data_IF_499613363398
#
_entry.id   IF_499613363398
#
_cell.length_a   1.000
_cell.length_b   1.000
_cell.length_c   1.000
_cell.angle_alpha   90.00
_cell.angle_beta   90.00
_cell.angle_gamma   90.00
#
_symmetry.space_group_name_H-M   'P 1'
#
loop_
_entity.id
_entity.type
_entity.pdbx_description
1 polymer ?
#
# COMPACT_ATOMS: atom_id res chain seq x y z
N UNK A 1 0.81 -27.21 -5.13
CA UNK A 1 0.71 -25.52 -5.56
C UNK A 1 0.40 -24.68 -5.05
N UNK A 2 -1.05 -25.29 -3.57
CA UNK A 2 -1.06 -24.88 -2.79
C UNK A 2 0.08 -24.44 -1.79
N UNK A 3 0.80 -24.84 -1.64
CA UNK A 3 1.93 -24.44 -0.19
C UNK A 3 2.77 -23.94 -0.91
N UNK A 4 2.75 -23.50 -2.07
CA UNK A 4 3.84 -22.60 -2.95
C UNK A 4 2.93 -20.65 -2.67
N UNK A 5 2.14 -20.93 -3.28
CA UNK A 5 0.68 -19.71 -2.80
C UNK A 5 0.78 -19.63 -1.46
N UNK A 6 0.67 -20.60 -0.53
CA UNK A 6 0.65 -20.20 0.91
C UNK A 6 1.80 -19.59 0.72
N UNK A 7 2.71 -20.04 0.73
CA UNK A 7 4.28 -19.36 1.24
C UNK A 7 4.35 -18.02 0.77
N UNK A 8 3.32 -17.67 -0.16
CA UNK A 8 4.15 -16.16 -1.02
C UNK A 8 3.14 -15.35 -0.68
N UNK A 9 2.03 -15.63 -0.32
CA UNK A 9 0.54 -15.18 0.81
C UNK A 9 1.55 -14.56 2.04
N UNK A 10 2.20 -15.40 2.68
CA UNK A 10 2.99 -15.62 3.82
C UNK A 10 4.15 -14.52 4.01
N UNK A 11 4.90 -14.55 3.15
CA UNK A 11 6.18 -13.55 2.48
C UNK A 11 5.48 -12.47 2.38
N UNK A 12 4.03 -12.22 1.71
CA UNK A 12 3.98 -10.88 1.33
C UNK A 12 3.18 -10.19 2.52
N UNK A 13 2.61 -11.20 3.41
CA UNK A 13 2.00 -10.36 4.60
C UNK A 13 2.58 -9.76 5.60
N UNK A 14 4.34 -10.66 5.71
CA UNK A 14 5.34 -10.54 6.41
C UNK A 14 6.09 -9.47 5.99
N UNK A 15 6.07 -9.22 4.63
CA UNK A 15 7.08 -7.80 3.83
C UNK A 15 5.54 -6.61 4.11
N UNK A 16 4.48 -7.01 3.99
CA UNK A 16 3.48 -5.68 4.46
C UNK A 16 3.37 -4.96 6.19
N UNK A 17 3.94 -6.44 6.73
CA UNK A 17 4.11 -6.08 8.20
C UNK A 17 4.97 -5.05 8.50
N UNK A 18 5.66 -5.26 8.00
CA UNK A 18 7.46 -4.34 7.95
C UNK A 18 7.03 -2.86 7.30
N UNK A 19 6.09 -2.61 6.15
CA UNK A 19 5.97 -1.67 5.81
C UNK A 19 5.36 -0.57 6.30
N UNK A 20 4.18 -0.89 7.31
CA UNK A 20 3.15 -0.68 7.98
C UNK A 20 3.78 -0.33 9.49
N UNK A 21 4.74 -0.98 9.51
CA UNK A 21 5.81 -0.80 10.82
C UNK A 21 6.49 0.60 10.95
N UNK A 22 6.70 0.68 9.73
CA UNK A 22 7.50 2.04 9.34
C UNK A 22 6.87 3.04 9.09
N UNK A 23 5.68 2.96 8.14
CA UNK A 23 4.58 4.17 8.16
C UNK A 23 4.09 5.08 9.37
N UNK A 24 4.01 3.41 10.87
CA UNK A 24 3.50 4.51 11.75
C UNK A 24 4.18 4.97 12.53
N UNK A 25 5.51 4.96 12.80
CA UNK A 25 6.83 5.24 13.34
C UNK A 25 6.78 6.75 12.66
N UNK A 26 6.79 6.62 11.11
CA UNK A 26 6.87 8.39 10.39
C UNK A 26 5.68 8.95 10.85
N UNK A 27 4.62 8.20 10.50
CA UNK A 27 3.40 9.56 11.15
C UNK A 27 3.57 9.69 12.33
N UNK A 28 3.72 8.97 13.47
CA UNK A 28 4.01 9.70 15.09
C UNK A 28 5.00 10.52 14.96
N UNK A 29 6.16 10.70 14.20
CA UNK A 29 6.96 11.74 14.05
C UNK A 29 6.68 12.94 13.42
N UNK A 30 5.48 12.09 12.48
CA UNK A 30 4.76 13.72 11.80
C UNK A 30 3.62 14.32 12.44
N UNK A 31 3.80 13.77 13.36
CA UNK A 31 2.02 14.26 14.29
C UNK A 31 1.97 15.77 14.53
N UNK A 32 2.82 16.52 14.84
CA UNK A 32 3.02 17.88 15.22
C UNK A 32 2.72 18.57 14.00
N UNK A 33 2.96 17.97 12.84
CA UNK A 33 3.33 18.88 11.54
C UNK A 33 1.88 19.11 10.89
N UNK A 34 0.92 17.87 11.24
CA UNK A 34 -0.46 17.49 10.79
C UNK A 34 -1.31 18.89 11.35
N UNK A 35 -1.97 18.99 10.46
CA UNK A 35 -2.61 19.11 8.78
C UNK A 35 -1.32 18.99 8.12
N UNK A 36 -0.64 18.73 7.11
CA UNK A 36 0.16 19.32 6.15
C UNK A 36 -0.53 20.37 5.17
N UNK A 37 -0.20 21.68 5.10
CA UNK A 37 -0.33 22.60 4.28
C UNK A 37 0.85 23.00 3.36
N UNK A 38 0.39 23.39 2.49
CA UNK A 38 1.48 24.21 1.81
C UNK A 38 2.26 24.66 2.66
N UNK A 39 2.31 25.99 3.52
CA UNK A 39 3.04 26.56 4.87
C UNK A 39 3.71 25.70 5.27
N UNK A 40 3.11 24.75 5.48
CA UNK A 40 3.87 24.03 6.79
C UNK A 40 4.98 22.62 5.92
N UNK A 41 4.42 22.03 4.82
CA UNK A 41 5.47 21.91 4.15
C UNK A 41 6.49 22.31 3.76
N UNK A 42 6.70 23.63 3.44
CA UNK A 42 7.84 24.42 2.75
C UNK A 42 8.94 24.81 4.42
N UNK A 43 7.86 24.79 5.62
CA UNK A 43 8.73 24.55 6.92
C UNK A 43 8.92 23.61 7.17
N UNK A 44 9.23 22.50 6.92
CA UNK A 44 9.68 21.17 7.38
C UNK A 44 11.09 21.16 7.29
N UNK A 45 11.81 21.24 8.87
CA UNK A 45 13.02 21.16 8.88
C UNK A 45 13.45 19.52 7.84
N UNK A 46 14.90 19.62 7.71
CA UNK A 46 15.71 18.47 6.95
C UNK A 46 14.94 17.11 7.46
N UNK A 47 15.21 17.48 8.89
CA UNK A 47 14.53 16.17 9.69
C UNK A 47 13.41 15.06 9.25
N UNK A 48 12.42 16.67 9.52
CA UNK A 48 11.34 16.09 8.96
C UNK A 48 10.95 15.89 7.80
N UNK A 49 11.76 16.00 6.58
CA UNK A 49 11.49 15.97 4.96
C UNK A 49 12.07 14.58 5.10
N UNK A 50 12.75 14.00 5.46
CA UNK A 50 13.26 12.79 5.93
C UNK A 50 12.39 11.80 6.08
N UNK A 51 11.64 12.38 7.40
CA UNK A 51 10.11 11.16 7.29
C UNK A 51 9.95 11.54 6.77
N UNK A 52 8.82 12.12 6.37
CA UNK A 52 8.12 12.57 5.32
C UNK A 52 8.54 11.31 3.86
N UNK A 53 9.72 11.46 3.34
CA UNK A 53 10.15 10.83 2.57
C UNK A 53 10.30 9.08 2.65
N UNK A 54 10.40 9.18 3.89
CA UNK A 54 10.61 7.60 4.15
C UNK A 54 8.66 7.20 4.11
N UNK A 55 7.61 8.23 4.95
CA UNK A 55 6.43 7.30 4.96
C UNK A 55 6.11 7.30 3.35
N UNK A 56 6.81 8.10 2.48
CA UNK A 56 6.26 8.04 1.11
C UNK A 56 6.51 6.54 0.77
N UNK A 57 8.04 6.49 0.80
CA UNK A 57 8.72 5.48 0.00
C UNK A 57 7.95 4.36 1.02
N UNK A 58 7.58 4.29 2.11
CA UNK A 58 7.01 3.14 2.97
C UNK A 58 5.45 2.83 2.17
N UNK A 59 4.64 4.18 1.85
CA UNK A 59 3.32 3.63 1.90
C UNK A 59 3.01 3.20 -0.18
N UNK A 60 4.20 3.68 -0.75
CA UNK A 60 4.76 2.89 -2.18
C UNK A 60 5.04 1.54 -2.26
N UNK A 61 5.59 1.24 -1.08
CA UNK A 61 6.04 0.06 -0.79
C UNK A 61 5.41 -1.09 -0.43
N UNK A 62 3.86 -0.66 0.62
CA UNK A 62 2.79 -1.50 0.75
C UNK A 62 2.05 -1.55 -0.40
N UNK A 63 1.79 -0.26 -1.19
CA UNK A 63 0.84 -0.29 -2.17
C UNK A 63 1.20 -1.64 -3.27
N UNK A 64 2.41 -1.40 -3.13
CA UNK A 64 3.02 -2.58 -4.39
C UNK A 64 2.68 -3.82 -4.13
N UNK A 65 3.80 -4.35 -2.90
CA UNK A 65 3.20 -5.17 -2.18
C UNK A 65 2.02 -6.08 -1.89
N UNK A 66 0.82 -5.54 -1.57
CA UNK A 66 -0.63 -5.53 -1.59
C UNK A 66 -0.95 -6.03 -2.81
N UNK A 67 -1.00 -5.14 -3.72
CA UNK A 67 -1.25 -5.47 -5.42
C UNK A 67 -0.42 -6.20 -6.23
N UNK A 68 0.55 -6.81 -6.15
CA UNK A 68 1.26 -7.10 -7.27
C UNK A 68 1.63 -8.98 -6.32
N UNK A 69 1.32 -8.98 -4.95
CA UNK A 69 1.30 -10.12 -4.94
C UNK A 69 0.62 -10.50 -3.29
N UNK A 70 0.00 -9.74 -2.60
CA UNK A 70 -0.47 -10.20 -1.45
C UNK A 70 -1.81 -10.57 -2.17
N UNK A 71 -2.66 -9.77 -2.70
CA UNK A 71 -4.31 -9.48 -3.14
C UNK A 71 -4.19 -11.07 -4.24
N UNK A 72 -3.47 -10.64 -5.12
CA UNK A 72 -3.38 -12.55 -6.17
C UNK A 72 -3.16 -13.59 -5.60
N UNK A 73 -2.14 -13.58 -4.59
CA UNK A 73 -2.07 -14.63 -3.74
C UNK A 73 -3.47 -15.21 -3.06
N UNK A 74 -3.93 -14.03 -2.22
CA UNK A 74 -4.96 -14.71 -1.71
C UNK A 74 -6.18 -15.21 -2.62
N UNK A 75 -6.60 -14.11 -3.63
CA UNK A 75 -7.86 -14.61 -4.82
C UNK A 75 -7.21 -16.09 -5.31
N UNK A 76 -6.13 -16.33 -5.62
CA UNK A 76 -5.72 -18.08 -6.02
C UNK A 76 -6.40 -18.72 -4.64
N UNK A 77 -5.84 -18.69 -3.56
CA UNK A 77 -5.99 -19.49 -2.05
C UNK A 77 -7.62 -19.66 -2.02
N UNK A 78 -8.39 -18.54 -2.47
CA UNK A 78 -9.48 -18.49 -2.37
C UNK A 78 -10.45 -19.49 -3.20
N UNK A 79 -10.28 -18.67 -4.42
CA UNK A 79 -11.14 -19.41 -5.42
C UNK A 79 -10.95 -20.62 -6.41
N UNK A 80 -9.51 -21.30 -6.05
CA UNK A 80 -8.53 -22.02 -6.97
C UNK A 80 -8.63 -21.56 -8.10
N UNK A 81 -8.10 -20.90 -8.72
CA UNK A 81 -8.37 -19.95 -9.99
C UNK A 81 -7.03 -19.31 -10.20
N UNK A 82 -5.88 -20.46 -11.52
CA UNK A 82 -4.90 -19.76 -11.84
C UNK A 82 -5.09 -18.50 -13.14
N UNK A 83 -6.42 -18.81 -13.61
CA UNK A 83 -6.77 -17.98 -14.91
C UNK A 83 -6.23 -16.97 -14.76
N UNK A 84 -5.55 -16.07 -15.68
CA UNK A 84 -5.26 -14.78 -15.40
C UNK A 84 -6.41 -13.78 -15.70
N UNK A 85 -6.89 -13.02 -14.83
CA UNK A 85 -7.85 -12.21 -14.89
C UNK A 85 -7.62 -10.83 -14.72
N UNK A 86 -8.78 -9.43 -15.22
CA UNK A 86 -8.42 -8.57 -14.78
C UNK A 86 -8.13 -8.02 -13.69
N UNK A 87 -7.13 -7.33 -13.21
CA UNK A 87 -7.10 -7.11 -11.78
C UNK A 87 -8.12 -6.51 -11.22
N UNK A 88 -9.18 -5.79 -11.75
CA UNK A 88 -10.40 -5.22 -11.06
C UNK A 88 -11.79 -6.07 -10.88
N UNK A 89 -11.56 -7.38 -11.64
CA UNK A 89 -12.32 -8.64 -11.61
C UNK A 89 -12.06 -9.14 -10.22
N UNK A 90 -10.53 -9.42 -9.95
CA UNK A 90 -10.29 -10.39 -8.47
C UNK A 90 -10.76 -8.84 -7.59
N UNK A 91 -10.67 -7.85 -7.76
CA UNK A 91 -10.80 -6.75 -6.32
C UNK A 91 -12.29 -6.74 -6.20
N UNK A 92 -12.87 -6.74 -7.67
CA UNK A 92 -14.72 -7.32 -7.46
C UNK A 92 -15.33 -8.30 -6.82
N UNK A 93 -14.25 -9.39 -6.86
CA UNK A 93 -14.74 -10.72 -6.41
C UNK A 93 -14.30 -10.92 -4.79
N UNK A 94 -12.84 -10.39 -4.27
CA UNK A 94 -12.65 -10.24 -2.72
C UNK A 94 -13.32 -9.34 -2.24
N UNK A 95 -14.05 -8.46 -2.52
CA UNK A 95 -14.64 -7.72 -1.75
C UNK A 95 -16.20 -7.94 -1.44
N UNK A 96 -16.88 -9.07 -2.93
CA UNK A 96 -18.22 -10.05 -2.40
C UNK A 96 -17.77 -10.63 -1.45
N UNK A 97 -16.74 -11.51 -1.34
CA UNK A 97 -16.08 -12.07 -0.36
C UNK A 97 -16.22 -11.90 1.11
N UNK A 98 -15.82 -10.47 1.27
CA UNK A 98 -15.55 -9.96 2.40
C UNK A 98 -14.43 -9.74 2.99
N UNK A 99 -13.29 -9.91 2.11
CA UNK A 99 -11.91 -9.91 2.22
C UNK A 99 -11.40 -8.72 1.97
N UNK A 100 -12.12 -7.63 1.11
CA UNK A 100 -11.46 -6.50 0.63
C UNK A 100 -12.70 -5.80 0.55
N UNK A 101 -12.54 -4.71 1.60
CA UNK A 101 -13.55 -3.69 2.49
C UNK A 101 -14.29 -2.95 1.46
N UNK A 102 -13.50 -2.68 0.13
CA UNK A 102 -13.91 -1.70 -0.85
C UNK A 102 -13.13 -1.84 -1.88
N UNK A 103 -13.49 -2.23 -3.46
CA UNK A 103 -12.38 -2.18 -4.33
C UNK A 103 -12.43 -0.60 -4.93
N UNK A 104 -13.12 0.11 -4.73
CA UNK A 104 -13.18 1.85 -4.89
C UNK A 104 -12.08 2.35 -4.40
N UNK A 105 -12.31 1.75 -2.88
CA UNK A 105 -10.98 2.71 -2.10
C UNK A 105 -9.66 2.12 -2.14
N UNK A 106 -9.83 0.80 -2.99
CA UNK A 106 -8.14 0.50 -3.33
C UNK A 106 -7.50 1.12 -4.41
N UNK A 107 -8.50 1.31 -5.11
CA UNK A 107 -8.11 1.89 -6.70
C UNK A 107 -8.30 3.80 -6.08
N UNK A 108 -8.99 4.18 -4.88
CA UNK A 108 -8.30 5.39 -5.01
C UNK A 108 -6.76 5.27 -4.35
N UNK A 109 -6.72 4.76 -3.43
CA UNK A 109 -5.02 4.79 -3.08
C UNK A 109 -4.37 3.92 -4.17
N UNK A 110 -4.74 3.53 -4.70
CA UNK A 110 -3.34 3.43 -5.95
C UNK A 110 -3.41 4.14 -6.46
N UNK A 111 -4.46 5.72 -6.74
CA UNK A 111 -4.34 6.62 -7.65
C UNK A 111 -3.31 8.13 -6.89
N UNK A 112 -3.07 7.46 -5.41
CA UNK A 112 -2.47 8.60 -4.77
C UNK A 112 -1.35 7.82 -5.11
N UNK A 113 -1.19 6.43 -4.79
CA UNK A 113 0.49 6.00 -4.95
C UNK A 113 1.25 6.58 -6.00
N UNK A 114 0.34 6.58 -7.33
CA UNK A 114 0.45 6.64 -8.81
C UNK A 114 0.99 8.40 -8.51
N UNK A 115 -0.06 9.40 -8.02
CA UNK A 115 0.22 10.56 -8.01
C UNK A 115 1.44 10.94 -7.51
N UNK A 116 1.93 10.43 -5.89
CA UNK A 116 2.81 10.90 -5.31
C UNK A 116 4.37 10.16 -6.12
N UNK A 117 4.24 9.21 -6.78
CA UNK A 117 5.66 8.63 -7.96
C UNK A 117 5.98 9.65 -8.80
N UNK A 118 4.57 10.33 -9.45
CA UNK A 118 5.10 10.98 -10.36
C UNK A 118 4.78 12.89 -10.04
N UNK A 119 4.25 13.29 -9.20
CA UNK A 119 3.63 14.24 -8.78
C UNK A 119 4.80 14.93 -7.39
N UNK A 120 5.35 13.79 -6.62
CA UNK A 120 5.95 14.48 -5.60
C UNK A 120 7.11 15.66 -6.06
N UNK A 121 7.11 16.52 -5.21
CA UNK A 121 8.14 17.48 -5.62
C UNK A 121 9.81 17.54 -5.33
N UNK A 122 10.79 17.36 -6.33
CA UNK A 122 11.58 17.44 -6.20
C UNK A 122 12.06 18.51 -4.66
N UNK A 123 13.20 18.30 -3.77
CA UNK A 123 12.68 19.63 -3.35
C UNK A 123 14.62 19.38 -2.98
#
# INVERSE_FOLDING_TARGET
MDEVIKLKCASALEECGKHIQRINTALKLLDPVFPLTEDRLNALSDEQTAVLDQFLYRFAKLQDCIGLRLIPSVYVLLENDTVVRPFIDILNRLEKLDVLTSANDWQYFRSLRNNVAHEYPER
#
